data_IF_702234149718
#
_entry.id   IF_702234149718
#
_cell.length_a   1.000
_cell.length_b   1.000
_cell.length_c   1.000
_cell.angle_alpha   90.00
_cell.angle_beta   90.00
_cell.angle_gamma   90.00
#
_symmetry.space_group_name_H-M   'P 1'
#
loop_
_entity.id
_entity.type
_entity.pdbx_description
1 polymer ?
#
# COMPACT_ATOMS: atom_id res chain seq x y z
N UNK A 1 -10.10 -16.19 6.37
CA UNK A 1 -10.60 -14.84 6.64
C UNK A 1 -9.96 -14.47 7.94
N UNK A 2 -8.75 -13.36 8.19
CA UNK A 2 -8.60 -12.93 9.08
C UNK A 2 -8.35 -11.32 9.53
N UNK A 3 -9.32 -11.03 10.54
CA UNK A 3 -9.34 -9.82 11.21
C UNK A 3 -8.29 -9.73 11.61
N UNK A 4 -7.99 -7.95 11.89
CA UNK A 4 -7.05 -7.59 12.66
C UNK A 4 -7.93 -6.25 13.06
N UNK A 5 -7.68 -6.02 14.85
CA UNK A 5 -7.97 -4.94 15.25
C UNK A 5 -6.42 -3.70 15.35
N UNK A 6 -6.57 -3.01 14.61
CA UNK A 6 -5.39 -2.28 14.92
C UNK A 6 -5.46 -0.94 16.01
N UNK A 7 -5.25 -0.95 17.24
CA UNK A 7 -5.47 0.22 18.53
C UNK A 7 -4.70 1.57 17.99
N UNK A 8 -5.48 2.99 18.62
CA UNK A 8 -5.02 3.53 18.70
C UNK A 8 -3.62 3.55 19.14
N UNK A 9 -2.80 4.39 18.61
CA UNK A 9 -1.21 4.59 19.28
C UNK A 9 -0.50 3.07 19.45
N UNK A 10 -1.31 2.23 18.67
CA UNK A 10 -0.20 1.06 18.74
C UNK A 10 0.68 0.81 17.59
N UNK A 11 1.86 0.23 17.68
CA UNK A 11 3.50 0.03 16.94
C UNK A 11 2.96 -1.60 16.15
N UNK A 12 4.42 -1.69 15.44
CA UNK A 12 4.33 -3.12 15.31
C UNK A 12 3.33 -3.74 14.20
N UNK A 13 2.72 -2.54 13.02
CA UNK A 13 2.05 -3.05 12.47
C UNK A 13 2.70 -1.93 11.20
N UNK A 14 3.50 -2.47 10.87
CA UNK A 14 4.82 -2.25 9.41
C UNK A 14 3.96 -2.86 8.26
N UNK A 15 3.97 -2.73 6.65
CA UNK A 15 3.69 -2.87 6.07
C UNK A 15 3.75 -4.45 5.95
N UNK A 16 5.08 -5.07 6.01
CA UNK A 16 5.88 -6.15 6.30
C UNK A 16 4.50 -7.10 7.43
N UNK A 17 4.09 -6.92 7.82
CA UNK A 17 3.69 -7.60 8.92
C UNK A 17 1.62 -7.77 8.41
N UNK A 18 1.15 -6.44 7.53
CA UNK A 18 0.14 -7.07 6.95
C UNK A 18 -0.02 -7.36 5.80
N UNK A 19 0.96 -7.32 4.85
CA UNK A 19 0.84 -8.07 3.64
C UNK A 19 1.64 -8.98 3.61
N UNK A 20 2.86 -9.04 4.02
CA UNK A 20 3.90 -9.80 3.89
C UNK A 20 3.41 -11.39 3.32
N UNK A 21 2.25 -12.01 4.04
CA UNK A 21 1.35 -13.24 4.02
C UNK A 21 0.96 -13.42 2.39
N UNK A 22 0.40 -11.89 2.01
CA UNK A 22 0.33 -12.02 0.66
C UNK A 22 1.66 -11.99 -0.50
N UNK A 23 2.99 -11.85 -0.11
CA UNK A 23 4.17 -12.15 -1.41
C UNK A 23 4.51 -13.51 -1.24
N UNK A 24 4.53 -13.91 -2.85
CA UNK A 24 4.86 -15.23 -3.27
C UNK A 24 5.29 -15.11 -4.22
N UNK A 25 6.37 -15.93 -4.51
CA UNK A 25 6.83 -16.03 -6.40
C UNK A 25 5.54 -16.12 -7.16
N UNK A 26 4.43 -16.48 -6.92
CA UNK A 26 3.40 -17.04 -8.11
C UNK A 26 2.74 -15.22 -7.82
N UNK A 27 2.49 -14.17 -7.19
CA UNK A 27 2.64 -12.87 -7.57
C UNK A 27 3.20 -12.43 -8.65
N UNK A 28 2.38 -11.94 -9.29
CA UNK A 28 3.10 -11.59 -10.50
C UNK A 28 1.97 -9.96 -11.01
N UNK A 29 1.00 -9.54 -10.27
CA UNK A 29 0.18 -8.39 -10.45
C UNK A 29 -0.21 -8.06 -9.02
N UNK A 30 -0.54 -6.79 -8.53
CA UNK A 30 -1.13 -5.85 -8.05
C UNK A 30 -1.69 -4.73 -8.09
N UNK A 31 -3.33 -4.85 -7.59
CA UNK A 31 -3.99 -3.76 -7.84
C UNK A 31 -4.48 -2.89 -5.87
N UNK A 32 -4.02 -2.12 -6.53
CA UNK A 32 -4.75 -0.95 -5.02
C UNK A 32 -5.64 0.17 -5.42
N UNK A 33 -6.46 0.02 -4.48
CA UNK A 33 -7.65 0.92 -4.35
C UNK A 33 -7.38 1.84 -3.22
N UNK A 34 -7.28 3.13 -3.44
CA UNK A 34 -7.27 4.23 -2.24
C UNK A 34 -7.07 5.34 -2.84
N UNK A 35 -8.50 5.72 -2.42
CA UNK A 35 -8.99 7.36 -2.65
C UNK A 35 -8.18 8.38 -2.33
N UNK A 36 -7.04 7.83 -0.92
CA UNK A 36 -5.89 9.23 -0.61
C UNK A 36 -4.83 9.16 -0.99
N UNK A 37 -4.37 8.27 -2.03
CA UNK A 37 -2.48 8.57 -2.48
C UNK A 37 -2.76 9.86 -3.48
N UNK A 38 -2.74 10.85 -2.22
CA UNK A 38 -2.77 12.49 -3.01
C UNK A 38 -1.53 13.09 -2.38
N UNK A 39 -1.53 13.05 -0.99
CA UNK A 39 -0.76 14.24 -0.43
C UNK A 39 0.88 13.22 -0.31
N UNK A 40 1.90 14.44 0.26
CA UNK A 40 3.23 13.64 -0.02
C UNK A 40 3.29 12.48 1.25
N UNK A 41 2.98 12.16 1.91
CA UNK A 41 2.85 11.26 3.25
C UNK A 41 1.96 10.22 2.58
N UNK A 42 1.05 10.50 1.83
CA UNK A 42 0.31 8.79 0.92
C UNK A 42 1.06 8.49 0.34
N UNK A 43 1.60 9.39 -0.62
CA UNK A 43 2.36 9.02 -1.57
C UNK A 43 3.87 7.88 -1.31
N UNK A 44 4.23 8.66 0.00
CA UNK A 44 5.42 7.77 0.42
C UNK A 44 5.31 6.41 0.82
N UNK A 45 4.13 6.37 1.62
CA UNK A 45 3.14 5.11 1.81
C UNK A 45 2.86 4.57 0.86
N UNK A 46 2.59 4.83 -0.07
CA UNK A 46 2.66 3.90 -1.66
C UNK A 46 3.86 4.01 -1.97
N UNK A 47 4.65 4.27 -1.97
CA UNK A 47 6.25 3.97 -2.48
C UNK A 47 7.01 2.73 -1.01
N UNK A 48 6.74 2.80 -0.17
CA UNK A 48 7.08 1.60 0.82
C UNK A 48 5.93 0.63 0.59
N UNK A 49 5.32 0.76 0.31
CA UNK A 49 4.41 -0.81 -0.45
C UNK A 49 4.36 -1.52 -1.38
N UNK A 50 5.12 -0.71 -2.38
CA UNK A 50 5.86 -0.66 -3.48
C UNK A 50 7.16 -1.26 -3.50
N UNK A 51 8.08 -0.71 -2.43
CA UNK A 51 9.70 -1.81 -2.09
C UNK A 51 9.09 -2.48 -1.45
N UNK A 52 7.94 -2.91 -0.70
CA UNK A 52 7.53 -4.37 -0.06
C UNK A 52 7.45 -5.27 -0.69
N UNK A 53 6.85 -5.00 -2.22
CA UNK A 53 6.12 -5.75 -2.86
C UNK A 53 7.24 -6.00 -3.85
N UNK A 54 8.28 -5.48 -4.49
CA UNK A 54 8.52 -5.73 -5.56
C UNK A 54 10.11 -6.82 -4.61
N UNK A 55 10.85 -6.57 -2.82
CA UNK A 55 11.40 -7.48 -2.44
C UNK A 55 11.35 -8.63 -2.08
N UNK A 56 9.55 -9.08 -1.62
CA UNK A 56 8.95 -10.09 -1.32
C UNK A 56 8.24 -10.90 -2.48
N UNK A 57 8.63 -10.09 -3.53
CA UNK A 57 7.52 -11.07 -4.52
C UNK A 57 8.51 -10.70 -6.35
N UNK A 58 9.54 -11.63 -6.40
CA UNK A 58 10.17 -11.85 -7.20
C UNK A 58 9.71 -11.53 -8.59
N UNK A 59 8.60 -12.26 -9.32
CA UNK A 59 8.28 -12.15 -10.49
C UNK A 59 6.78 -11.34 -10.89
N UNK A 60 7.23 -10.43 -9.89
CA UNK A 60 6.39 -9.18 -9.96
C UNK A 60 6.45 -7.91 -11.09
N UNK A 61 5.73 -8.24 -12.42
CA UNK A 61 5.74 -7.19 -13.32
C UNK A 61 4.48 -5.49 -12.99
N UNK A 62 3.61 -5.73 -12.86
CA UNK A 62 2.75 -4.77 -12.64
C UNK A 62 2.27 -4.40 -11.37
N UNK A 63 2.20 -3.44 -10.67
CA UNK A 63 1.36 -2.99 -10.10
C UNK A 63 0.64 -1.67 -10.34
N UNK A 64 -0.93 -2.15 -9.91
CA UNK A 64 -1.97 -0.52 -10.63
C UNK A 64 -2.53 0.08 -9.22
N UNK A 65 -2.31 1.42 -9.44
CA UNK A 65 -3.12 2.53 -8.92
C UNK A 65 -4.60 2.88 -9.24
N UNK A 66 -5.57 2.30 -8.17
CA UNK A 66 -6.55 3.31 -8.64
C UNK A 66 -7.05 4.28 -7.67
N UNK A 67 -6.82 5.61 -7.49
CA UNK A 67 -6.43 6.77 -6.47
C UNK A 67 -7.97 7.49 -7.05
N UNK A 68 -8.04 8.63 -5.76
CA UNK A 68 -9.01 9.60 -6.14
C UNK A 68 -8.67 10.72 -7.22
N UNK A 69 -9.17 11.50 -7.10
CA UNK A 69 -8.95 12.33 -8.49
C UNK A 69 -7.81 13.51 -8.36
N UNK A 70 -8.17 14.00 -7.00
CA UNK A 70 -7.03 14.71 -6.47
C UNK A 70 -5.66 14.30 -6.58
N UNK A 71 -5.23 12.86 -6.63
CA UNK A 71 -4.09 12.32 -7.15
C UNK A 71 -2.82 13.20 -7.87
N UNK A 72 -4.62 13.29 -9.24
CA UNK A 72 -3.55 13.73 -10.31
C UNK A 72 -2.76 15.24 -10.36
N UNK A 73 -2.95 15.95 -8.98
CA UNK A 73 -2.05 17.43 -8.93
C UNK A 73 -0.62 16.48 -8.21
N UNK A 74 -0.60 15.80 -8.21
CA UNK A 74 0.79 14.65 -7.96
C UNK A 74 1.39 14.00 -9.11
N UNK A 75 0.71 14.04 -10.18
CA UNK A 75 1.35 13.11 -11.39
C UNK A 75 2.45 12.97 -11.78
N UNK A 76 3.40 14.05 -11.28
CA UNK A 76 4.65 14.05 -11.64
C UNK A 76 5.70 13.09 -10.92
N UNK A 77 4.46 12.56 -9.58
CA UNK A 77 5.35 12.29 -8.51
C UNK A 77 5.39 10.72 -8.50
N UNK A 78 4.34 10.35 -9.29
CA UNK A 78 3.86 9.28 -9.62
C UNK A 78 4.65 8.67 -10.80
N UNK A 79 5.10 9.75 -12.06
CA UNK A 79 5.78 9.25 -12.89
C UNK A 79 7.24 8.99 -12.90
N UNK A 80 7.91 9.76 -11.50
CA UNK A 80 8.91 9.31 -11.03
C UNK A 80 8.89 8.13 -10.55
N UNK A 81 8.34 7.72 -9.70
CA UNK A 81 7.81 6.32 -9.16
C UNK A 81 7.53 4.90 -10.12
N UNK A 82 7.01 5.19 -11.45
CA UNK A 82 7.07 4.82 -12.41
C UNK A 82 7.84 4.11 -13.24
N UNK A 83 8.95 5.49 -13.40
CA UNK A 83 10.67 5.49 -13.60
C UNK A 83 11.31 4.38 -12.96
N UNK A 84 11.47 4.88 -11.87
CA UNK A 84 12.03 3.68 -10.43
C UNK A 84 11.76 2.88 -10.70
N UNK A 85 10.31 1.99 -11.05
CA UNK A 85 10.27 0.90 -10.59
C UNK A 85 10.09 0.30 -12.20
N UNK A 86 10.08 0.74 -13.25
CA UNK A 86 10.53 0.13 -14.54
C UNK A 86 11.66 -0.68 -14.47
N UNK A 87 12.80 0.26 -13.81
CA UNK A 87 14.41 -0.14 -13.94
C UNK A 87 14.62 -1.50 -12.96
N UNK A 88 13.69 -2.33 -11.82
CA UNK A 88 13.35 -3.50 -11.76
C UNK A 88 12.91 -4.14 -12.84
N UNK A 89 11.88 -3.91 -13.50
CA UNK A 89 11.35 -4.54 -14.79
C UNK A 89 9.89 -4.55 -14.15
N UNK A 90 9.18 -3.86 -13.28
CA UNK A 90 8.07 -3.41 -12.95
C UNK A 90 7.39 -2.49 -13.59
N UNK A 91 5.93 -2.43 -14.22
CA UNK A 91 5.15 -1.21 -14.74
C UNK A 91 4.57 -1.06 -13.34
N UNK A 92 4.03 0.36 -13.23
CA UNK A 92 3.15 1.38 -12.45
C UNK A 92 2.42 1.74 -13.73
N UNK A 93 1.12 1.17 -13.14
CA UNK A 93 0.01 2.24 -13.65
C UNK A 93 -0.83 3.05 -13.25
N UNK A 94 -1.04 4.06 -12.98
CA UNK A 94 -2.14 4.95 -12.22
C UNK A 94 -3.30 5.23 -12.70
N UNK A 95 -4.52 5.53 -12.43
CA UNK A 95 -5.15 5.66 -12.84
C UNK A 95 -6.04 6.20 -11.75
N UNK A 96 -7.22 7.58 -11.81
CA UNK A 96 -7.80 8.38 -11.28
C UNK A 96 -9.66 8.10 -11.15
N UNK A 97 -10.23 8.30 -10.07
CA UNK A 97 -11.56 8.36 -10.30
C UNK A 97 -12.23 8.99 -9.42
N UNK A 98 -13.36 9.28 -9.50
CA UNK A 98 -14.01 10.46 -8.57
C UNK A 98 -15.08 9.93 -7.74
N UNK A 99 -15.40 8.63 -7.84
CA UNK A 99 -16.50 8.08 -7.22
C UNK A 99 -15.72 6.77 -6.52
N UNK A 100 -14.47 6.92 -6.66
CA UNK A 100 -13.83 5.74 -5.67
C UNK A 100 -13.88 6.06 -3.75
N UNK A 101 -14.61 4.98 -3.47
CA UNK A 101 -15.16 4.88 -2.10
C UNK A 101 -14.38 3.61 -1.38
N UNK A 102 -14.24 2.21 -2.01
CA UNK A 102 -13.52 1.13 -1.34
C UNK A 102 -12.21 1.31 -0.99
N UNK A 103 -11.59 0.75 -0.59
CA UNK A 103 -10.32 0.74 0.17
C UNK A 103 -9.69 -0.95 0.30
N UNK A 104 -9.03 -0.74 -0.58
CA UNK A 104 -9.02 -3.06 -1.37
C UNK A 104 -7.69 -2.92 -2.01
N UNK A 105 -7.33 -3.95 -1.40
CA UNK A 105 -5.46 -4.45 -2.18
C UNK A 105 -5.47 -6.02 -2.83
N UNK A 106 -5.69 -5.86 -3.81
CA UNK A 106 -5.92 -7.38 -4.31
C UNK A 106 -4.54 -7.77 -5.41
N UNK A 107 -4.39 -9.17 -4.73
CA UNK A 107 -2.89 -9.95 -5.26
C UNK A 107 -3.40 -10.88 -6.10
N UNK A 108 -2.98 -10.79 -7.48
CA UNK A 108 -3.52 -12.06 -8.33
C UNK A 108 -2.63 -13.17 -8.17
N UNK A 109 -2.38 -13.62 -7.28
CA UNK A 109 -2.40 -15.38 -6.25
C UNK A 109 -3.23 -15.28 -5.49
N UNK A 110 -4.58 -14.50 -5.45
CA UNK A 110 -5.82 -14.93 -4.67
C UNK A 110 -6.10 -14.25 -3.35
N UNK A 111 -4.94 -13.46 -2.83
CA UNK A 111 -5.45 -12.44 -1.67
C UNK A 111 -5.92 -10.87 -1.66
N UNK A 112 -7.00 -10.78 -0.85
CA UNK A 112 -7.39 -9.32 -0.59
C UNK A 112 -6.98 -9.02 1.00
N UNK A 113 -6.50 -7.41 0.56
CA UNK A 113 -6.82 -6.93 2.14
C UNK A 113 -7.46 -5.81 2.06
N UNK A 114 -8.31 -5.64 2.98
CA UNK A 114 -9.06 -4.40 3.23
C UNK A 114 -8.57 -3.69 4.30
N UNK A 115 -8.55 -2.25 4.22
CA UNK A 115 -8.01 -1.56 5.73
C UNK A 115 -9.13 -0.24 5.58
N UNK A 116 -9.62 -0.12 7.06
CA UNK A 116 -10.41 1.16 7.27
C UNK A 116 -9.60 2.45 6.92
N UNK A 117 -8.65 2.59 6.70
CA UNK A 117 -7.90 3.69 6.34
C UNK A 117 -6.91 3.77 5.17
N UNK A 118 -7.06 2.64 4.67
CA UNK A 118 -6.23 2.07 3.13
C UNK A 118 -4.51 2.30 3.47
N UNK A 119 -3.70 2.51 3.01
CA UNK A 119 -2.41 2.60 3.36
C UNK A 119 -1.81 3.92 4.52
N UNK A 120 -2.83 4.90 4.77
CA UNK A 120 -2.45 5.83 5.50
C UNK A 120 -3.00 5.69 6.90
N UNK A 121 -3.00 4.83 7.71
CA UNK A 121 -3.37 4.49 8.95
C UNK A 121 -2.14 5.07 9.46
N UNK A 122 -0.93 5.33 9.33
CA UNK A 122 0.16 5.53 10.52
C UNK A 122 0.24 7.06 10.61
N UNK A 123 0.34 7.47 11.99
CA UNK A 123 0.32 8.57 12.69
C UNK A 123 1.61 9.53 12.07
N UNK A 124 1.77 11.01 11.86
CA UNK A 124 2.91 11.52 11.85
C UNK A 124 3.76 11.24 13.09
N UNK A 125 5.26 11.00 13.34
CA UNK A 125 5.83 10.44 14.19
C UNK A 125 6.73 12.10 14.64
N UNK A 126 6.98 12.61 14.13
CA UNK A 126 8.05 13.92 14.17
C UNK A 126 8.67 13.38 12.94
N UNK A 127 10.07 14.72 13.19
CA UNK A 127 11.17 14.30 12.24
C UNK A 127 12.13 13.74 12.54
N UNK A 128 12.80 13.77 13.98
CA UNK A 128 14.27 12.92 13.92
C UNK A 128 13.47 11.83 15.62
N UNK A 129 12.92 11.35 15.34
CA UNK A 129 12.45 9.73 15.80
C UNK A 129 12.37 8.54 15.54
N UNK A 130 12.31 7.60 16.68
CA UNK A 130 12.37 6.21 16.62
C UNK A 130 10.93 5.86 15.38
N UNK A 131 11.02 5.18 14.46
CA UNK A 131 9.32 5.27 13.48
C UNK A 131 9.64 6.36 12.78
N UNK A 132 10.42 7.39 12.39
CA UNK A 132 10.89 8.25 11.29
C UNK A 132 10.61 7.52 10.41
N UNK A 133 11.40 6.50 9.86
CA UNK A 133 11.73 5.57 8.80
C UNK A 133 10.73 3.97 8.50
N UNK A 134 11.31 3.60 9.59
CA UNK A 134 10.59 2.21 9.37
C UNK A 134 9.22 1.78 10.34
N UNK A 135 8.10 1.69 9.57
CA UNK A 135 6.79 1.88 9.70
C UNK A 135 6.25 0.93 11.06
N UNK A 136 7.36 0.06 11.58
CA UNK A 136 7.31 -1.06 12.50
C UNK A 136 7.55 -0.37 14.32
N UNK A 137 8.00 1.02 14.29
CA UNK A 137 8.20 1.43 15.08
C UNK A 137 7.19 2.83 15.37
N UNK A 138 6.51 3.24 13.92
CA UNK A 138 5.43 4.04 13.75
C UNK A 138 4.13 4.05 15.04
N UNK A 139 3.65 5.06 15.43
CA UNK A 139 2.19 4.75 16.15
C UNK A 139 1.06 4.65 15.00
N UNK A 140 -0.15 3.95 15.02
CA UNK A 140 -0.91 4.00 14.09
C UNK A 140 -2.09 4.67 14.53
N UNK A 141 -3.24 5.14 13.47
CA UNK A 141 -4.35 5.38 13.97
C UNK A 141 -5.08 4.28 14.34
N UNK A 142 -6.33 4.31 15.13
CA UNK A 142 -7.42 3.17 14.82
C UNK A 142 -7.84 2.57 13.51
N UNK A 143 -7.79 0.84 13.24
CA UNK A 143 -8.46 1.29 12.33
C UNK A 143 -8.38 -0.59 11.76
N UNK A 144 -9.45 -1.16 11.19
CA UNK A 144 -9.97 -2.73 11.04
C UNK A 144 -8.94 -2.68 9.65
N UNK A 145 -8.37 -4.31 9.93
CA UNK A 145 -7.27 -4.58 8.13
C UNK A 145 -8.43 -6.42 8.40
N UNK A 146 -9.09 -6.62 7.53
CA UNK A 146 -9.67 -7.87 6.43
C UNK A 146 -8.51 -8.05 5.84
N UNK A 147 -7.71 -9.18 5.87
CA UNK A 147 -7.27 -10.64 5.40
C UNK A 147 -7.67 -11.76 5.05
N UNK A 148 -8.56 -11.91 3.40
CA UNK A 148 -8.66 -12.53 2.48
C UNK A 148 -8.08 -13.71 1.67
N UNK A 149 -8.30 -14.61 1.84
CA UNK A 149 -7.81 -15.59 0.03
C UNK A 149 -9.25 -15.70 -0.15
N UNK A 150 -9.40 -15.45 -1.73
CA UNK A 150 -10.57 -16.07 -2.38
C UNK A 150 -10.61 -17.42 -3.13
N UNK A 151 -10.69 -18.75 -2.83
CA UNK A 151 -10.76 -19.76 -2.78
C UNK A 151 -10.89 -19.58 -4.69
N UNK A 152 -9.89 -20.27 -4.91
CA UNK A 152 -10.61 -20.91 -6.33
C UNK A 152 -11.70 -21.83 -6.99
#
# INVERSE_FOLDING_TARGET
LEQRKIEANSVGHGYDKIFGRCLDEKLTAVHVQDAYVCAHHQIMNFVRFCELVVSGAPNIRCINLLTGMEGRNSQSAFDELARSLEKVNVVLKVEFSSSLHDREIRFNNGWIVKIGRGLDYFKNPGKYVLGASDLNFRPCHETIVDIMRQKK
#
